data_IF_770750695176
#
_entry.id   IF_770750695176
#
_cell.length_a   1.000
_cell.length_b   1.000
_cell.length_c   1.000
_cell.angle_alpha   90.00
_cell.angle_beta   90.00
_cell.angle_gamma   90.00
#
_symmetry.space_group_name_H-M   'P 1'
#
loop_
_entity.id
_entity.type
_entity.pdbx_description
1 polymer ?
#
# COMPACT_ATOMS: atom_id res chain seq x y z
N UNK A 1 2.43 12.85 19.37
CA UNK A 1 3.29 11.85 19.75
C UNK A 1 2.21 10.43 19.69
N UNK A 2 2.05 9.68 18.61
CA UNK A 2 0.76 8.61 18.77
C UNK A 2 1.54 7.04 19.20
N UNK A 3 2.49 7.32 20.08
CA UNK A 3 3.00 6.09 20.71
C UNK A 3 2.36 5.14 21.02
N UNK A 4 1.13 5.64 21.91
CA UNK A 4 0.50 4.70 23.26
C UNK A 4 -0.54 4.78 22.57
N UNK A 5 -0.94 5.39 21.18
CA UNK A 5 -2.90 4.70 20.32
C UNK A 5 -2.69 3.53 19.61
N UNK A 6 -3.46 2.61 19.89
CA UNK A 6 -4.22 2.18 19.13
C UNK A 6 -5.18 2.40 18.23
N UNK A 7 -5.49 1.83 17.42
CA UNK A 7 -6.29 1.94 15.78
C UNK A 7 -6.99 0.52 15.56
N UNK A 8 -7.58 0.35 15.06
CA UNK A 8 -8.58 -1.00 14.78
C UNK A 8 -8.68 -0.86 12.80
N UNK A 9 -7.83 0.49 12.49
CA UNK A 9 -7.64 0.41 11.29
C UNK A 9 -6.39 1.84 10.82
N UNK A 10 -5.27 1.31 9.98
CA UNK A 10 -4.26 2.02 9.36
C UNK A 10 -4.56 1.90 8.18
N UNK A 11 -4.53 3.13 7.22
CA UNK A 11 -4.32 3.14 5.61
C UNK A 11 -3.43 4.16 5.41
N UNK A 12 -2.28 3.56 5.06
CA UNK A 12 -1.50 4.80 3.69
C UNK A 12 -1.06 4.47 2.21
N UNK A 13 -0.98 5.21 1.70
CA UNK A 13 -0.69 5.65 0.57
C UNK A 13 1.45 5.87 0.64
N UNK A 14 2.12 5.15 1.33
CA UNK A 14 3.42 5.82 1.56
C UNK A 14 4.12 6.45 0.01
N UNK A 15 5.04 7.57 -0.10
CA UNK A 15 5.82 8.34 -1.15
C UNK A 15 6.31 7.17 -2.10
N UNK A 16 6.28 7.03 -3.52
CA UNK A 16 6.69 5.82 -4.33
C UNK A 16 7.99 5.50 -4.80
N UNK A 17 9.21 6.02 -3.47
CA UNK A 17 10.03 6.37 -3.55
C UNK A 17 10.60 7.25 -4.37
N UNK A 18 10.97 7.34 -5.42
CA UNK A 18 12.02 8.54 -6.43
C UNK A 18 10.54 9.23 -7.61
N UNK A 19 9.42 8.00 -7.27
CA UNK A 19 8.57 8.26 -8.98
C UNK A 19 7.87 9.73 -8.43
N UNK A 20 7.88 10.43 -7.35
CA UNK A 20 7.18 11.44 -6.32
C UNK A 20 8.33 12.40 -5.88
N UNK A 21 8.33 13.48 -6.88
CA UNK A 21 9.16 14.66 -6.16
C UNK A 21 8.25 15.59 -5.34
N UNK A 22 7.96 16.01 -4.31
CA UNK A 22 7.01 16.43 -3.91
C UNK A 22 7.80 17.98 -3.57
N UNK A 23 8.90 18.21 -2.94
CA UNK A 23 9.97 19.39 -2.78
C UNK A 23 11.40 19.23 -3.33
N UNK A 24 12.24 20.12 -3.05
CA UNK A 24 13.37 19.90 -2.82
C UNK A 24 13.95 19.71 -1.68
N UNK A 25 13.55 19.60 -0.67
CA UNK A 25 13.62 19.65 0.96
C UNK A 25 14.29 18.24 1.41
N UNK A 26 15.59 18.46 1.78
CA UNK A 26 16.48 17.19 1.95
C UNK A 26 15.97 16.09 3.38
N UNK A 27 14.75 16.57 3.70
CA UNK A 27 13.72 15.48 4.67
C UNK A 27 12.95 14.74 3.80
N UNK A 28 13.17 15.20 2.13
CA UNK A 28 12.01 13.90 1.44
C UNK A 28 12.74 12.79 1.50
N UNK A 29 11.80 11.66 1.19
CA UNK A 29 12.24 10.66 1.57
C UNK A 29 13.56 9.67 0.01
N UNK A 30 12.85 10.64 -1.36
CA UNK A 30 13.79 10.61 -2.55
C UNK A 30 15.38 11.21 -1.90
N UNK A 31 15.21 12.39 -1.38
CA UNK A 31 16.78 12.95 -1.35
C UNK A 31 17.15 12.26 -0.05
N UNK A 32 16.75 11.98 1.04
CA UNK A 32 17.89 11.37 2.05
C UNK A 32 18.10 9.56 1.51
N UNK A 33 17.47 9.06 0.98
CA UNK A 33 18.20 7.69 0.61
C UNK A 33 18.69 7.53 -0.82
N UNK A 34 18.52 8.86 -1.99
CA UNK A 34 18.85 9.05 -3.32
C UNK A 34 18.02 8.03 -4.27
N UNK A 35 18.86 7.05 -4.74
CA UNK A 35 18.92 5.83 -5.50
C UNK A 35 18.53 4.71 -5.51
N UNK A 36 18.77 4.81 -4.22
CA UNK A 36 19.04 3.62 -3.15
C UNK A 36 17.70 2.58 -2.54
N UNK A 37 17.11 1.96 -3.39
CA UNK A 37 15.74 1.43 -3.46
C UNK A 37 16.04 0.20 -1.89
N UNK A 38 17.34 -0.03 -2.05
CA UNK A 38 17.26 -1.47 -0.93
C UNK A 38 17.51 -0.38 0.51
N UNK A 39 17.86 0.86 0.52
CA UNK A 39 17.81 1.52 1.55
C UNK A 39 16.56 2.22 1.99
N UNK A 40 16.19 2.54 0.90
CA UNK A 40 14.86 3.51 1.22
C UNK A 40 13.44 2.35 1.68
N UNK A 41 13.54 1.10 1.16
CA UNK A 41 12.98 0.41 1.80
C UNK A 41 13.18 -0.25 3.45
N UNK A 42 14.22 -0.21 3.05
CA UNK A 42 14.95 -1.08 4.87
C UNK A 42 14.01 0.15 5.95
N UNK A 43 14.87 1.47 5.84
CA UNK A 43 15.11 2.73 6.60
C UNK A 43 13.73 3.36 6.55
N UNK A 44 12.78 3.16 5.44
CA UNK A 44 11.62 4.16 5.42
C UNK A 44 10.53 3.04 5.15
N UNK A 45 10.17 2.32 4.26
CA UNK A 45 9.20 1.46 4.05
C UNK A 45 8.79 0.76 5.42
N UNK A 46 9.94 -0.34 5.32
CA UNK A 46 9.53 -0.79 6.65
C UNK A 46 9.57 -0.37 7.78
N UNK A 47 10.51 0.36 8.30
CA UNK A 47 9.85 1.64 9.52
C UNK A 47 8.58 2.31 9.44
N UNK A 48 8.47 2.56 8.71
CA UNK A 48 6.74 3.03 8.46
C UNK A 48 5.73 2.15 8.88
N UNK A 49 5.82 0.65 8.03
CA UNK A 49 5.30 -0.46 8.58
C UNK A 49 5.30 -0.71 10.01
N UNK A 50 6.33 -1.44 10.39
CA UNK A 50 6.35 -1.24 12.18
C UNK A 50 5.64 -0.14 12.42
N UNK A 51 5.47 0.63 12.66
CA UNK A 51 4.97 1.52 13.44
C UNK A 51 3.48 1.71 13.26
N UNK A 52 2.98 1.57 12.14
CA UNK A 52 1.91 1.11 11.55
C UNK A 52 1.38 0.00 12.41
N UNK A 53 1.55 -1.30 12.07
CA UNK A 53 1.56 -2.67 12.95
C UNK A 53 1.46 -2.56 14.51
N UNK A 54 2.25 -2.10 15.05
CA UNK A 54 2.56 -1.47 16.32
C UNK A 54 1.40 -0.70 16.87
N UNK A 55 0.55 0.48 16.29
CA UNK A 55 -0.22 0.59 16.77
C UNK A 55 -1.61 0.06 16.40
N UNK A 56 -1.60 -1.08 15.89
CA UNK A 56 -3.03 -1.81 15.28
C UNK A 56 -3.39 -3.02 16.87
N UNK A 57 -4.69 -2.69 16.63
CA UNK A 57 -5.13 -3.58 17.90
C UNK A 57 -5.02 -5.12 17.50
N UNK A 58 -5.32 -5.87 18.20
CA UNK A 58 -5.64 -7.60 17.38
C UNK A 58 -7.01 -7.28 16.74
N UNK A 59 -7.06 -8.12 15.34
CA UNK A 59 -8.44 -7.89 14.55
C UNK A 59 -7.78 -6.44 14.08
N UNK A 60 -7.28 -5.78 14.29
CA UNK A 60 -7.37 -4.39 13.09
C UNK A 60 -6.36 -4.55 11.99
N UNK A 61 -7.01 -3.76 11.10
CA UNK A 61 -6.55 -3.93 9.52
C UNK A 61 -5.27 -3.01 8.95
N UNK A 62 -4.16 -3.41 8.72
CA UNK A 62 -3.21 -2.42 7.66
C UNK A 62 -3.93 -2.57 6.26
N UNK A 63 -4.17 -1.40 5.54
CA UNK A 63 -3.93 -1.05 4.18
C UNK A 63 -2.98 -0.13 3.57
N UNK A 64 -2.65 -0.83 2.69
CA UNK A 64 -1.28 -0.15 2.07
C UNK A 64 -1.73 -0.31 0.15
N UNK A 65 -1.45 1.05 -0.28
CA UNK A 65 -1.68 1.61 -1.46
C UNK A 65 -0.38 2.04 -1.93
N UNK A 66 0.38 1.05 -2.80
CA UNK A 66 1.42 1.42 -3.37
C UNK A 66 1.58 0.61 -4.65
N UNK A 67 2.07 0.17 -5.59
CA UNK A 67 2.85 -0.17 -6.75
C UNK A 67 4.15 -0.34 -7.04
N UNK A 68 4.54 -1.24 -8.07
CA UNK A 68 6.18 -1.06 -8.35
C UNK A 68 5.88 -0.18 -9.15
N UNK A 69 7.09 0.52 -9.36
CA UNK A 69 7.55 1.55 -9.97
C UNK A 69 8.88 1.55 -11.31
N UNK A 70 8.22 2.17 -12.56
CA UNK A 70 9.34 2.16 -13.54
C UNK A 70 10.47 2.75 -13.77
N UNK A 71 11.44 2.99 -13.80
CA UNK A 71 12.61 3.77 -13.93
C UNK A 71 13.29 3.08 -14.91
N UNK A 72 13.53 3.66 -16.17
CA UNK A 72 14.13 3.44 -17.47
C UNK A 72 14.04 2.04 -17.86
N UNK A 73 12.59 1.84 -17.84
CA UNK A 73 12.08 1.07 -18.60
C UNK A 73 12.40 -0.62 -17.84
N UNK A 74 13.12 -0.31 -16.63
CA UNK A 74 13.16 -1.64 -15.51
C UNK A 74 12.21 -1.09 -14.37
N UNK A 75 11.35 -2.31 -14.29
CA UNK A 75 11.01 -2.68 -13.13
C UNK A 75 10.94 -2.14 -11.30
N UNK A 76 11.25 -1.46 -10.48
CA UNK A 76 11.60 -1.50 -9.34
C UNK A 76 10.24 -1.95 -8.48
N UNK A 77 10.90 -3.03 -7.77
CA UNK A 77 9.58 -4.05 -7.23
C UNK A 77 9.82 -3.23 -5.32
N UNK A 78 8.88 -2.84 -5.49
CA UNK A 78 8.35 -2.50 -3.96
C UNK A 78 7.47 -3.46 -3.11
N UNK A 79 6.15 -3.81 -3.79
CA UNK A 79 5.07 -4.76 -3.54
C UNK A 79 5.81 -6.05 -3.37
N UNK A 80 6.80 -6.76 -3.71
CA UNK A 80 7.11 -7.99 -3.56
C UNK A 80 7.88 -7.97 -2.12
N UNK A 81 9.02 -7.50 -1.71
CA UNK A 81 9.68 -7.22 -0.65
C UNK A 81 8.64 -6.54 0.29
N UNK A 82 7.87 -5.79 0.73
CA UNK A 82 6.59 -5.25 1.39
C UNK A 82 6.17 -6.50 1.64
N UNK A 83 5.70 -7.22 0.78
CA UNK A 83 4.50 -7.89 1.60
C UNK A 83 5.68 -9.27 1.88
N UNK A 84 6.55 -9.36 1.86
CA UNK A 84 7.48 -10.36 2.15
C UNK A 84 7.86 -10.32 3.68
N UNK A 85 7.98 -8.69 4.02
CA UNK A 85 8.44 -7.90 5.05
C UNK A 85 6.88 -7.96 6.03
N UNK A 86 5.94 -8.18 5.32
CA UNK A 86 4.61 -7.95 6.23
C UNK A 86 4.37 -9.24 6.56
N UNK A 87 4.64 -10.18 5.96
CA UNK A 87 4.29 -12.03 5.82
C UNK A 87 5.48 -12.31 7.41
N UNK A 88 6.19 -11.44 7.76
CA UNK A 88 6.95 -12.07 8.97
C UNK A 88 6.94 -11.35 10.05
N UNK A 89 6.21 -10.29 10.36
CA UNK A 89 5.28 -9.62 11.23
C UNK A 89 4.48 -10.39 12.20
N UNK A 90 4.57 -10.33 13.84
CA UNK A 90 4.12 -11.43 14.89
C UNK A 90 2.61 -11.22 14.16
N UNK A 91 2.34 -12.19 14.42
CA UNK A 91 0.24 -12.32 13.99
C UNK A 91 -0.21 -11.51 12.67
N UNK A 92 0.53 -11.42 11.80
CA UNK A 92 0.56 -11.05 10.40
C UNK A 92 -0.59 -12.06 9.57
N UNK A 93 -1.47 -11.62 8.97
CA UNK A 93 -2.52 -12.75 8.07
C UNK A 93 -2.71 -11.82 6.98
N UNK A 94 -2.01 -12.56 5.72
CA UNK A 94 -2.67 -11.71 4.23
C UNK A 94 -4.19 -11.69 4.16
N UNK A 95 -4.62 -10.93 3.71
CA UNK A 95 -6.32 -11.20 3.95
C UNK A 95 -6.76 -10.98 2.08
N UNK A 96 -5.56 -9.87 1.39
CA UNK A 96 -6.08 -10.00 0.16
C UNK A 96 -5.73 -8.94 -0.70
N UNK A 97 -5.60 -8.86 -2.02
CA UNK A 97 -5.54 -7.41 -2.95
C UNK A 97 -6.83 -6.90 -3.57
N UNK A 98 -7.09 -5.67 -3.67
CA UNK A 98 -8.12 -5.44 -4.32
C UNK A 98 -7.03 -3.74 -5.48
N UNK A 99 -8.06 -3.37 -6.40
CA UNK A 99 -7.60 -2.17 -7.18
C UNK A 99 -8.21 -1.47 -6.76
N UNK A 100 -7.43 0.14 -7.08
CA UNK A 100 -7.87 1.15 -6.88
C UNK A 100 -7.79 1.38 -8.29
N UNK A 101 -9.04 1.77 -8.97
CA UNK A 101 -9.31 2.52 -10.67
C UNK A 101 -8.76 3.83 -10.62
N UNK A 102 -7.91 4.37 -11.03
CA UNK A 102 -7.36 5.73 -11.26
C UNK A 102 -8.31 6.18 -12.52
N UNK A 103 -9.00 7.75 -12.33
CA UNK A 103 -9.07 8.25 -13.35
C UNK A 103 -8.12 8.71 -14.23
N UNK A 104 -8.11 8.69 -15.28
CA UNK A 104 -6.95 9.41 -16.27
C UNK A 104 -7.05 11.17 -15.22
N UNK A 105 -5.92 11.21 -15.49
CA UNK A 105 -5.13 12.48 -15.93
C UNK A 105 -5.32 13.44 -16.96
N UNK A 106 -6.25 14.40 -16.81
CA UNK A 106 -6.39 15.39 -18.03
C UNK A 106 -5.04 15.26 -18.41
N UNK A 107 -4.80 15.77 -20.13
CA UNK A 107 -4.03 16.03 -20.66
C UNK A 107 -2.51 16.18 -20.16
N UNK A 108 -1.71 14.66 -20.42
CA UNK A 108 -0.53 14.29 -21.10
C UNK A 108 -0.46 14.72 -22.21
N UNK A 109 0.64 15.78 -22.39
CA UNK A 109 0.36 16.75 -24.20
C UNK A 109 1.35 15.48 -24.96
N UNK A 110 1.64 14.11 -24.35
CA UNK A 110 1.93 12.79 -25.22
C UNK A 110 1.29 11.22 -25.04
N UNK A 111 -0.34 11.73 -24.15
CA UNK A 111 -1.06 10.76 -24.45
C UNK A 111 -1.41 10.13 -26.43
N UNK A 112 -1.38 9.13 -26.48
CA UNK A 112 -2.06 8.87 -27.68
C UNK A 112 -3.13 8.52 -28.03
N UNK A 113 -3.68 8.71 -28.92
CA UNK A 113 -5.37 8.80 -28.81
C UNK A 113 -5.61 7.32 -28.37
N UNK A 114 -4.77 6.04 -28.76
CA UNK A 114 -5.28 4.82 -28.43
C UNK A 114 -5.05 4.73 -26.79
N UNK A 115 -4.67 5.31 -26.13
CA UNK A 115 -4.41 5.76 -24.64
C UNK A 115 -5.87 6.02 -23.93
N UNK A 116 -6.55 6.39 -24.53
CA UNK A 116 -7.77 6.98 -24.48
C UNK A 116 -8.22 6.03 -23.66
N UNK A 117 -8.32 4.88 -23.55
CA UNK A 117 -9.01 3.96 -23.14
C UNK A 117 -8.25 2.88 -21.78
N UNK A 118 -6.94 3.30 -21.79
CA UNK A 118 -6.10 2.37 -20.73
C UNK A 118 -6.65 3.12 -19.51
N UNK A 119 -7.21 2.57 -18.57
CA UNK A 119 -7.85 2.10 -17.27
C UNK A 119 -6.71 1.67 -16.09
N UNK A 120 -5.44 2.98 -15.55
CA UNK A 120 -4.82 2.42 -14.64
C UNK A 120 -5.10 1.96 -13.13
N UNK A 121 -4.92 0.88 -12.61
CA UNK A 121 -5.25 0.26 -11.08
C UNK A 121 -4.41 -0.06 -10.40
N UNK A 122 -3.96 0.86 -9.48
CA UNK A 122 -3.37 0.54 -8.42
C UNK A 122 -3.62 -0.15 -7.75
N UNK A 123 -2.95 -1.13 -6.80
CA UNK A 123 -3.04 -2.30 -6.12
C UNK A 123 -3.09 -1.55 -4.82
N UNK A 124 -4.04 -2.37 -3.88
CA UNK A 124 -4.39 -1.69 -2.28
C UNK A 124 -4.20 -3.09 -1.52
N UNK A 125 -3.01 -3.62 -1.10
CA UNK A 125 -2.37 -4.40 -0.12
C UNK A 125 -3.29 -4.44 1.54
N UNK A 126 -3.89 -5.66 1.53
CA UNK A 126 -4.62 -5.62 3.16
C UNK A 126 -4.66 -6.61 3.83
N UNK A 127 -3.73 -6.36 5.01
CA UNK A 127 -3.10 -7.19 5.75
C UNK A 127 -4.26 -7.17 7.13
N UNK A 128 -4.28 -8.13 8.24
CA UNK A 128 -4.68 -8.09 9.49
C UNK A 128 -3.92 -8.93 10.63
N UNK A 129 -4.17 -7.82 11.83
CA UNK A 129 -3.51 -8.84 12.56
C UNK A 129 -4.07 -9.68 13.48
N UNK A 130 -3.89 -10.60 13.79
CA UNK A 130 -4.42 -12.09 14.64
C UNK A 130 -5.57 -12.02 13.64
N UNK A 131 -5.83 -12.12 12.56
CA UNK A 131 -7.45 -12.26 11.91
C UNK A 131 -6.92 -13.21 10.62
N UNK A 132 -7.39 -14.35 10.50
CA UNK A 132 -6.82 -15.17 9.46
C UNK A 132 -8.10 -15.04 7.97
N UNK A 133 -9.14 -14.51 8.40
CA UNK A 133 -9.97 -14.36 7.21
C UNK A 133 -9.93 -13.18 5.90
N UNK A 134 -10.03 -14.20 4.90
CA UNK A 134 -9.82 -13.55 3.23
C UNK A 134 -10.92 -12.25 2.87
N UNK A 135 -10.80 -11.28 2.46
CA UNK A 135 -10.85 -10.32 1.81
C UNK A 135 -12.78 -10.95 1.02
N UNK A 136 -12.99 -12.12 0.78
CA UNK A 136 -13.90 -12.31 0.24
C UNK A 136 -14.91 -12.79 0.92
N UNK A 137 -14.40 -13.34 2.71
CA UNK A 137 -14.85 -13.86 3.50
C UNK A 137 -15.17 -12.49 4.22
N UNK A 138 -14.47 -11.81 4.02
CA UNK A 138 -15.18 -10.09 5.09
C UNK A 138 -15.70 -9.65 3.84
N UNK A 139 -15.90 -9.42 2.72
CA UNK A 139 -17.48 -8.56 1.95
C UNK A 139 -18.79 -9.68 2.34
N UNK A 140 -18.19 -11.09 2.16
CA UNK A 140 -19.87 -11.92 1.76
C UNK A 140 -20.41 -11.37 3.58
N UNK A 141 -19.36 -11.41 4.66
CA UNK A 141 -20.20 -11.14 6.03
C UNK A 141 -21.05 -9.73 6.16
N UNK A 142 -20.13 -8.41 5.26
CA UNK A 142 -20.10 -7.56 4.88
C UNK A 142 -21.79 -7.21 4.44
N UNK A 143 -22.07 -8.14 3.45
CA UNK A 143 -23.36 -8.05 2.54
C UNK A 143 -24.40 -7.73 3.14
N UNK A 144 -25.48 -6.70 2.73
CA UNK A 144 -26.65 -6.48 3.08
C UNK A 144 -27.11 -7.87 2.58
N UNK A 145 -27.09 -8.72 1.93
CA UNK A 145 -27.83 -9.96 1.84
C UNK A 145 -27.48 -10.92 2.75
N UNK A 146 -27.00 -10.86 3.23
CA UNK A 146 -26.52 -12.01 4.19
C UNK A 146 -27.13 -11.37 5.76
N UNK A 147 -28.38 -10.63 5.31
CA UNK A 147 -29.58 -10.61 6.39
C UNK A 147 -30.66 -11.04 6.30
N UNK A 148 -30.72 -11.86 4.31
CA UNK A 148 -32.39 -12.02 4.32
C UNK A 148 -32.13 -13.93 4.22
N UNK A 149 -31.07 -14.39 4.36
CA UNK A 149 -30.42 -15.98 4.60
C UNK A 149 -30.53 -16.45 5.59
N UNK A 150 -30.65 -16.11 6.99
CA UNK A 150 -30.22 -16.65 8.25
C UNK A 150 -31.27 -16.60 8.88
#
# INVERSE_FOLDING_TARGET
DLSNEKFDMVFTSPPYFNAEQYSTDESQSYMRYGSDIDLWLKDFLFVTIDKCWNSLVDGGTLIINISDIFKNKKPMKICDPMNDYISKLPKAHYTGCTGLRLSKRPNSKNDRPEDAHKTSVEPIWIWRKNDKRKLDQIIDEASPLNKFFK
#
